data_IF_248789161157
#
_entry.id   IF_248789161157
#
_cell.length_a   1.000
_cell.length_b   1.000
_cell.length_c   1.000
_cell.angle_alpha   90.00
_cell.angle_beta   90.00
_cell.angle_gamma   90.00
#
_symmetry.space_group_name_H-M   'P 1'
#
loop_
_entity.id
_entity.type
_entity.pdbx_description
1 polymer ?
#
# COMPACT_ATOMS: atom_id res chain seq x y z
N UNK A 1 -30.78 -36.03 21.23
CA UNK A 1 -31.01 -34.55 21.15
C UNK A 1 -30.31 -33.46 20.71
N UNK A 2 -30.74 -32.70 19.96
CA UNK A 2 -30.10 -31.47 19.75
C UNK A 2 -29.34 -30.62 20.53
N UNK A 3 -30.11 -30.33 22.15
CA UNK A 3 -29.69 -29.99 23.51
C UNK A 3 -27.85 -30.36 24.16
N UNK A 4 -28.06 -31.47 23.68
CA UNK A 4 -26.99 -32.15 24.01
C UNK A 4 -25.50 -31.89 23.25
N UNK A 5 -25.76 -31.73 21.67
CA UNK A 5 -25.01 -31.25 21.27
C UNK A 5 -24.71 -29.13 21.53
N UNK A 6 -25.18 -28.75 21.79
CA UNK A 6 -25.17 -27.74 22.79
C UNK A 6 -24.09 -27.35 23.71
N UNK A 7 -24.35 -28.43 24.65
CA UNK A 7 -23.16 -28.66 25.93
C UNK A 7 -21.91 -29.12 25.80
N UNK A 8 -21.81 -29.75 24.24
CA UNK A 8 -20.52 -29.87 24.32
C UNK A 8 -19.84 -28.41 23.31
N UNK A 9 -20.62 -27.68 22.28
CA UNK A 9 -20.20 -26.72 20.90
C UNK A 9 -19.88 -25.40 21.83
N UNK A 10 -20.95 -25.28 22.83
CA UNK A 10 -21.07 -23.59 23.46
C UNK A 10 -19.51 -23.62 24.58
N UNK A 11 -19.05 -24.43 25.27
CA UNK A 11 -17.85 -24.59 26.18
C UNK A 11 -16.78 -24.49 25.15
N UNK A 12 -16.89 -25.39 24.07
CA UNK A 12 -15.78 -25.48 23.05
C UNK A 12 -15.25 -24.21 22.55
N UNK A 13 -16.09 -23.64 22.23
CA UNK A 13 -16.35 -22.20 21.58
C UNK A 13 -15.94 -20.59 22.04
N UNK A 14 -16.37 -21.34 23.53
CA UNK A 14 -15.95 -20.06 24.54
C UNK A 14 -14.26 -20.35 24.58
N UNK A 15 -13.63 -21.52 25.12
CA UNK A 15 -12.34 -21.91 25.32
C UNK A 15 -11.47 -21.60 24.05
N UNK A 16 -11.77 -22.02 22.72
CA UNK A 16 -11.41 -20.92 21.70
C UNK A 16 -11.40 -20.05 20.87
N UNK A 17 -12.78 -19.19 21.43
CA UNK A 17 -12.43 -17.47 21.84
C UNK A 17 -11.44 -17.15 22.41
N UNK A 18 -11.49 -17.47 23.97
CA UNK A 18 -10.77 -17.40 25.38
C UNK A 18 -9.34 -17.49 24.60
N UNK A 19 -9.04 -18.64 24.06
CA UNK A 19 -7.66 -18.67 23.55
C UNK A 19 -7.27 -18.18 22.49
N UNK A 20 -7.78 -17.93 21.79
CA UNK A 20 -7.49 -16.92 20.69
C UNK A 20 -7.67 -15.38 20.88
N UNK A 21 -8.12 -14.93 21.35
CA UNK A 21 -8.39 -13.35 21.87
C UNK A 21 -6.95 -13.49 22.77
N UNK A 22 -6.30 -14.32 24.10
CA UNK A 22 -5.27 -14.33 24.85
C UNK A 22 -4.17 -14.22 23.72
N UNK A 23 -3.74 -15.03 23.06
CA UNK A 23 -2.59 -14.99 22.32
C UNK A 23 -2.70 -13.50 20.66
N UNK A 24 -4.31 -13.19 20.69
CA UNK A 24 -4.06 -12.11 19.87
C UNK A 24 -3.92 -10.82 20.70
N UNK A 25 -4.26 -10.57 21.62
CA UNK A 25 -3.46 -9.99 22.90
C UNK A 25 -2.06 -9.73 22.83
N UNK A 26 -1.38 -11.17 23.39
CA UNK A 26 0.09 -10.99 23.34
C UNK A 26 0.55 -10.50 22.06
N UNK A 27 0.36 -11.10 20.92
CA UNK A 27 1.14 -11.24 19.84
C UNK A 27 0.69 -9.28 19.06
N UNK A 28 0.04 -8.75 19.78
CA UNK A 28 -0.25 -7.37 19.80
C UNK A 28 0.36 -6.67 20.83
N UNK A 29 0.50 -6.86 21.96
CA UNK A 29 1.72 -6.01 22.41
C UNK A 29 2.74 -6.53 22.26
N UNK A 30 3.36 -7.30 21.70
CA UNK A 30 4.96 -7.63 21.66
C UNK A 30 5.23 -7.28 20.01
N UNK A 31 4.44 -6.98 19.26
CA UNK A 31 4.34 -6.34 17.80
C UNK A 31 5.49 -5.59 17.83
N UNK A 32 6.78 -5.78 16.98
CA UNK A 32 7.73 -4.81 16.29
C UNK A 32 7.38 -4.62 15.66
N UNK A 33 7.61 -3.45 14.61
CA UNK A 33 7.41 -2.80 13.26
C UNK A 33 8.78 -2.77 12.99
N UNK A 34 9.39 -3.39 12.06
CA UNK A 34 10.20 -2.40 11.20
C UNK A 34 10.32 -1.88 10.02
N UNK A 35 9.55 -0.45 10.17
CA UNK A 35 9.64 0.33 8.69
C UNK A 35 10.59 -0.12 7.87
N UNK A 36 12.15 -0.04 7.93
CA UNK A 36 13.23 -0.09 7.12
C UNK A 36 12.95 -1.17 6.30
N UNK A 37 12.45 -2.43 6.75
CA UNK A 37 12.10 -4.00 6.38
C UNK A 37 10.70 -3.70 5.02
N UNK A 38 9.78 -2.75 5.74
CA UNK A 38 8.88 -2.44 4.81
C UNK A 38 8.89 -1.79 3.73
N UNK A 39 9.56 -0.48 4.01
CA UNK A 39 10.45 0.69 2.70
C UNK A 39 11.43 -0.61 1.72
N UNK A 40 12.16 -1.20 2.20
CA UNK A 40 12.88 -2.35 0.98
C UNK A 40 11.92 -2.89 0.68
N UNK A 41 10.64 -3.96 1.21
CA UNK A 41 10.15 -5.02 0.67
C UNK A 41 9.38 -3.85 -0.82
N UNK A 42 8.79 -2.73 -0.29
CA UNK A 42 8.29 -1.63 -1.59
C UNK A 42 9.09 -1.54 -2.26
N UNK A 43 10.49 -1.35 -2.61
CA UNK A 43 11.50 -1.07 -3.54
C UNK A 43 11.91 -2.40 -4.17
N UNK A 44 11.45 -3.68 -3.62
CA UNK A 44 11.75 -4.96 -4.75
C UNK A 44 10.79 -4.92 -6.21
N UNK A 45 9.95 -3.72 -6.22
CA UNK A 45 9.33 -3.56 -7.00
C UNK A 45 9.98 -2.85 -8.39
N UNK A 46 11.31 -1.90 -7.93
CA UNK A 46 11.74 -0.86 -8.47
C UNK A 46 10.85 0.20 -8.77
N UNK A 47 9.56 0.81 -7.85
CA UNK A 47 8.64 1.56 -8.34
C UNK A 47 7.96 1.43 -8.59
N UNK A 48 7.17 0.01 -9.91
CA UNK A 48 6.13 -0.22 -10.25
C UNK A 48 5.34 -0.33 -9.33
N UNK A 49 5.20 -0.61 -7.98
CA UNK A 49 4.09 -0.62 -7.18
C UNK A 49 3.00 0.21 -7.37
N UNK A 50 3.68 1.56 -7.66
CA UNK A 50 2.79 2.75 -8.02
C UNK A 50 2.47 3.28 -9.30
N UNK A 51 2.95 2.32 -10.26
CA UNK A 51 2.69 2.79 -11.71
C UNK A 51 1.23 3.76 -11.95
N UNK A 52 0.53 3.22 -11.24
CA UNK A 52 -1.15 3.59 -10.99
C UNK A 52 -1.45 5.54 -10.64
N UNK A 53 -0.34 5.23 -9.63
CA UNK A 53 0.07 7.10 -9.22
C UNK A 53 0.65 7.76 -10.17
N UNK A 54 1.58 7.29 -10.54
CA UNK A 54 2.36 8.13 -11.86
C UNK A 54 1.69 8.38 -12.83
N UNK A 55 0.43 7.43 -13.68
CA UNK A 55 -0.07 7.88 -14.70
C UNK A 55 -1.55 9.07 -13.94
N UNK A 56 -1.93 8.65 -13.19
CA UNK A 56 -2.84 10.04 -12.28
C UNK A 56 -1.96 11.57 -12.09
N UNK A 57 -0.53 10.92 -11.40
CA UNK A 57 0.07 12.08 -11.43
C UNK A 57 0.46 12.87 -12.82
N UNK A 58 0.50 12.25 -14.23
CA UNK A 58 1.08 12.44 -15.08
C UNK A 58 -0.23 13.06 -15.92
N UNK A 59 -1.33 12.41 -15.81
CA UNK A 59 -2.50 12.77 -16.66
C UNK A 59 -2.90 14.02 -16.87
N UNK A 60 -2.96 15.09 -15.81
CA UNK A 60 -3.41 16.71 -15.65
C UNK A 60 -2.54 17.46 -16.60
N UNK A 61 -1.29 16.82 -17.31
CA UNK A 61 -0.45 17.62 -18.25
C UNK A 61 -0.15 17.14 -19.70
N UNK A 62 -0.26 15.43 -19.24
CA UNK A 62 -0.04 15.16 -21.00
C UNK A 62 -1.34 14.57 -21.50
N UNK A 63 -2.48 14.57 -20.65
CA UNK A 63 -3.38 13.90 -21.18
C UNK A 63 -3.59 12.24 -20.94
N UNK A 64 -4.71 11.98 -19.97
CA UNK A 64 -4.96 10.15 -19.65
C UNK A 64 -4.75 9.13 -20.63
N UNK A 65 -4.96 9.39 -21.62
CA UNK A 65 -4.17 8.22 -22.70
C UNK A 65 -3.05 8.64 -23.20
N UNK A 66 -2.58 9.44 -23.22
CA UNK A 66 -0.91 9.81 -23.55
C UNK A 66 -0.05 8.88 -22.16
N UNK A 67 -0.16 9.89 -20.73
CA UNK A 67 0.05 9.04 -19.49
C UNK A 67 0.27 7.93 -19.54
N UNK A 68 -1.15 6.95 -19.72
CA UNK A 68 -1.63 5.38 -20.02
C UNK A 68 0.01 4.95 -20.44
N UNK A 69 -0.34 5.75 -21.64
CA UNK A 69 0.56 4.87 -22.57
C UNK A 69 1.86 4.60 -22.20
N UNK A 70 2.45 5.68 -22.28
CA UNK A 70 3.81 6.35 -21.55
C UNK A 70 4.36 5.49 -19.93
N UNK A 71 3.15 5.36 -19.41
CA UNK A 71 3.68 4.69 -18.15
C UNK A 71 3.98 2.78 -18.36
N UNK A 72 2.63 2.56 -19.22
CA UNK A 72 3.10 1.49 -19.53
C UNK A 72 4.21 1.01 -20.54
N UNK A 73 4.88 1.62 -21.27
CA UNK A 73 6.31 1.09 -22.39
C UNK A 73 7.30 1.19 -21.11
N UNK A 74 7.34 2.36 -20.05
CA UNK A 74 7.73 2.45 -19.19
C UNK A 74 8.23 1.29 -18.04
N UNK A 75 7.11 0.68 -17.42
CA UNK A 75 6.89 -0.38 -16.88
C UNK A 75 7.48 -1.69 -17.63
N UNK A 76 7.23 -2.03 -19.12
CA UNK A 76 7.78 -3.21 -19.75
C UNK A 76 8.89 -2.79 -19.87
N UNK A 77 10.05 -1.72 -20.13
CA UNK A 77 11.22 -1.28 -19.72
C UNK A 77 11.86 -1.77 -18.85
N UNK A 78 11.62 -1.54 -17.46
CA UNK A 78 12.05 -1.18 -16.00
C UNK A 78 11.80 -2.90 -15.56
N UNK A 79 11.03 -4.15 -16.32
CA UNK A 79 10.56 -5.35 -16.22
C UNK A 79 12.09 -6.32 -17.16
N UNK A 80 11.81 -5.68 -18.27
CA UNK A 80 13.22 -6.26 -19.21
C UNK A 80 14.38 -6.10 -18.36
N UNK A 81 14.57 -4.29 -18.35
CA UNK A 81 16.14 -4.29 -18.47
C UNK A 81 16.02 -4.09 -16.42
N UNK A 82 15.80 -4.41 -15.68
CA UNK A 82 16.03 -4.15 -14.26
C UNK A 82 16.23 -2.93 -13.69
N UNK A 83 16.25 -1.72 -14.41
CA UNK A 83 16.51 -0.64 -14.45
C UNK A 83 15.11 0.07 -13.29
N UNK A 84 15.82 1.06 -12.14
CA UNK A 84 14.43 2.11 -11.80
C UNK A 84 13.46 2.15 -12.72
N UNK A 85 12.04 2.49 -12.17
CA UNK A 85 11.11 2.84 -13.13
C UNK A 85 11.26 4.51 -13.15
N UNK A 86 11.59 5.23 -12.01
CA UNK A 86 12.26 6.43 -11.91
C UNK A 86 13.33 6.90 -13.23
N UNK A 87 13.79 6.38 -13.43
CA UNK A 87 15.24 6.63 -14.47
C UNK A 87 14.06 6.45 -16.28
N UNK A 88 13.38 5.45 -16.28
CA UNK A 88 12.73 4.71 -17.46
C UNK A 88 11.53 5.72 -17.68
N UNK A 89 10.99 6.87 -17.02
CA UNK A 89 10.31 7.93 -16.66
C UNK A 89 11.24 9.02 -17.82
N UNK A 90 12.28 8.65 -16.80
CA UNK A 90 13.29 10.26 -16.98
C UNK A 90 13.89 10.31 -18.21
N UNK A 91 14.11 8.70 -18.71
CA UNK A 91 14.52 8.70 -20.55
C UNK A 91 13.81 9.15 -21.53
N UNK A 92 12.22 9.30 -21.18
CA UNK A 92 11.37 10.00 -22.00
C UNK A 92 11.58 11.57 -22.46
N UNK A 93 11.56 11.96 -23.26
CA UNK A 93 11.76 13.27 -23.75
C UNK A 93 10.54 14.12 -23.03
N UNK A 94 9.03 13.41 -23.51
CA UNK A 94 7.56 13.80 -23.56
C UNK A 94 7.74 14.67 -21.60
N UNK A 95 8.14 13.20 -20.81
CA UNK A 95 8.13 13.59 -19.41
C UNK A 95 9.27 14.30 -19.14
N UNK A 96 10.40 14.31 -19.36
CA UNK A 96 11.72 15.37 -18.82
C UNK A 96 11.46 16.99 -19.69
N UNK A 97 10.45 17.06 -20.50
CA UNK A 97 10.10 18.47 -21.07
C UNK A 97 9.25 19.44 -19.94
N UNK A 98 8.58 18.97 -19.69
CA UNK A 98 6.99 18.33 -18.28
C UNK A 98 7.72 19.00 -17.10
N UNK A 99 7.36 17.78 -16.51
CA UNK A 99 8.82 17.40 -15.36
C UNK A 99 10.03 17.43 -14.56
N UNK A 100 10.03 18.10 -13.64
CA UNK A 100 11.12 17.79 -12.89
C UNK A 100 11.60 16.79 -12.38
N UNK A 101 12.92 16.33 -12.48
CA UNK A 101 13.24 15.34 -11.64
C UNK A 101 12.66 15.09 -9.96
N UNK A 102 12.54 15.99 -9.60
CA UNK A 102 12.27 15.82 -8.07
C UNK A 102 10.75 15.61 -8.37
N UNK A 103 9.74 16.21 -9.13
CA UNK A 103 7.97 15.60 -9.16
C UNK A 103 8.23 13.89 -9.87
N UNK A 104 9.14 13.52 -10.42
CA UNK A 104 8.69 12.29 -11.05
C UNK A 104 9.45 11.75 -9.60
N UNK A 105 10.84 11.63 -9.17
CA UNK A 105 10.80 11.23 -7.39
C UNK A 105 9.74 10.66 -6.50
N UNK A 106 9.03 12.44 -6.19
CA UNK A 106 7.39 12.61 -5.50
C UNK A 106 6.57 11.47 -5.97
N UNK A 107 6.76 11.16 -7.22
CA UNK A 107 5.44 10.72 -7.95
C UNK A 107 5.79 8.90 -7.41
N UNK A 108 6.48 8.58 -7.62
CA UNK A 108 7.31 7.27 -8.00
C UNK A 108 8.16 7.03 -6.19
N UNK A 109 7.67 7.28 -5.36
CA UNK A 109 7.63 7.29 -4.13
C UNK A 109 6.16 6.66 -3.26
N UNK A 110 6.35 5.30 -2.82
CA UNK A 110 5.25 4.62 -2.29
C UNK A 110 4.54 5.14 -0.95
N UNK A 111 5.26 6.14 -0.47
CA UNK A 111 5.09 6.87 0.99
C UNK A 111 4.36 7.67 0.45
N UNK A 112 4.03 8.57 -0.76
CA UNK A 112 3.48 9.82 -0.89
C UNK A 112 1.63 9.14 -1.47
N UNK A 113 1.62 7.83 -1.60
CA UNK A 113 0.25 7.42 -2.46
C UNK A 113 -0.04 6.45 -1.55
N UNK A 114 -0.75 6.90 -0.28
CA UNK A 114 -1.25 6.09 0.87
C UNK A 114 -2.95 6.20 0.84
N UNK A 115 -3.16 6.60 -0.30
CA UNK A 115 -4.96 7.12 -0.08
C UNK A 115 -5.53 7.62 1.01
N UNK A 116 -6.48 7.16 1.49
CA UNK A 116 -7.35 7.24 2.54
C UNK A 116 -7.25 6.44 3.72
N UNK A 117 -5.71 5.97 3.94
CA UNK A 117 -5.27 5.81 5.22
C UNK A 117 -4.82 6.18 6.35
N UNK A 118 -4.22 6.68 6.45
CA UNK A 118 -4.29 8.46 7.15
C UNK A 118 -5.90 8.58 8.01
N UNK A 119 -6.58 9.02 7.05
CA UNK A 119 -8.15 9.31 7.23
C UNK A 119 -8.53 8.41 8.07
N UNK A 120 -8.40 7.25 7.47
CA UNK A 120 -9.48 5.48 7.94
C UNK A 120 -8.57 5.57 9.28
N UNK A 121 -7.62 5.47 9.89
CA UNK A 121 -6.85 5.36 11.10
C UNK A 121 -7.38 6.43 12.05
N UNK A 122 -7.38 7.64 11.29
CA UNK A 122 -7.55 9.06 12.24
C UNK A 122 -9.46 8.82 12.88
N UNK A 123 -10.45 8.44 12.06
CA UNK A 123 -11.37 8.14 12.22
C UNK A 123 -11.75 6.97 13.52
N UNK A 124 -10.83 5.57 13.27
CA UNK A 124 -10.87 4.95 14.05
C UNK A 124 -10.37 5.09 15.69
N UNK A 125 -9.27 6.26 15.92
CA UNK A 125 -8.73 6.39 17.33
C UNK A 125 -9.90 7.97 17.38
N UNK A 126 -10.38 8.79 16.30
CA UNK A 126 -11.61 9.64 17.12
C UNK A 126 -12.71 8.90 18.05
N UNK A 127 -13.29 7.90 17.31
CA UNK A 127 -14.36 6.82 17.73
C UNK A 127 -14.03 6.64 19.48
N UNK A 128 -12.40 5.54 19.55
CA UNK A 128 -12.23 5.62 20.47
C UNK A 128 -11.82 6.33 21.30
N UNK A 129 -11.53 7.35 21.88
CA UNK A 129 -11.71 8.91 22.33
C UNK A 129 -12.90 8.98 22.78
N UNK A 130 -13.99 9.40 22.46
CA UNK A 130 -15.28 9.99 22.59
C UNK A 130 -15.86 10.85 21.59
N UNK A 131 -14.76 11.65 20.85
CA UNK A 131 -15.46 12.42 20.23
C UNK A 131 -16.00 12.22 18.92
N UNK A 132 -17.61 12.59 19.40
CA UNK A 132 -18.61 12.17 18.60
C UNK A 132 -19.23 13.70 18.61
#
# INVERSE_FOLDING_TARGET
GQWHVEWHALPTAFIVASGGLSAAVEVLEGLDVRPRAMARVLDVTQGLIVAEAVMMGLAPRLGRQKAHDIVYDCCRTTLTTGNAFDDALLDQPEIAAVFERSEIEALTNPANYLGSAPQMTRALLSRRNGDS
#
